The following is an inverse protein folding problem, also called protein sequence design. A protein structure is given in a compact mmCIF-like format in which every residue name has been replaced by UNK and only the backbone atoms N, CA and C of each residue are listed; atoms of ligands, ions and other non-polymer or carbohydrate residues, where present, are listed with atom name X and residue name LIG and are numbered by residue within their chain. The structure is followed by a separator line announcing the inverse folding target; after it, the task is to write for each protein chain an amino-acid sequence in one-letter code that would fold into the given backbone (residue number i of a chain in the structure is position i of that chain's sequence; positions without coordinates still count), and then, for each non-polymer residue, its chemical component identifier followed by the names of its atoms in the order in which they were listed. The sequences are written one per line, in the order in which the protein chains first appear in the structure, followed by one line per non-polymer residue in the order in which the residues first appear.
data_IF_932838410459
#
_entry.id   IF_932838410459
#
_cell.length_a   1.000
_cell.length_b   1.000
_cell.length_c   1.000
_cell.angle_alpha   90.00
_cell.angle_beta   90.00
_cell.angle_gamma   90.00
#
_symmetry.space_group_name_H-M   'P 1'
#
loop_
_entity.id
_entity.type
_entity.pdbx_description
1 polymer ?
#
# COMPACT_ATOMS: atom_id res chain seq x y z
N UNK A 1 -8.91 7.33 1.97
CA UNK A 1 -7.43 7.41 1.99
C UNK A 1 -6.51 6.93 0.42
N UNK A 2 -6.69 5.97 0.05
CA UNK A 2 -5.91 5.14 -1.27
C UNK A 2 -6.91 6.53 -2.55
N UNK A 3 -7.87 7.10 -2.28
CA UNK A 3 -8.46 7.71 -3.44
C UNK A 3 -7.69 9.15 -3.29
N UNK A 4 -7.67 9.70 -1.84
CA UNK A 4 -7.33 11.01 -1.43
C UNK A 4 -5.89 10.48 -2.05
N UNK A 5 -4.85 9.97 -1.66
CA UNK A 5 -3.08 9.82 -2.74
C UNK A 5 -3.66 9.58 -3.65
N UNK A 6 -4.52 9.20 -4.62
CA UNK A 6 -4.01 9.29 -5.86
C UNK A 6 -4.65 10.33 -6.57
N UNK A 7 -5.77 10.63 -6.02
CA UNK A 7 -6.72 12.35 -6.63
C UNK A 7 -5.61 13.56 -6.11
N UNK A 8 -4.82 13.41 -5.43
CA UNK A 8 -4.06 14.17 -4.57
C UNK A 8 -5.30 15.21 -4.08
N UNK A 9 -6.40 14.50 -3.18
CA UNK A 9 -7.84 15.29 -2.59
C UNK A 9 -7.55 14.95 -0.89
N UNK A 10 -8.14 16.27 -0.57
CA UNK A 10 -7.97 16.11 1.04
C UNK A 10 -8.76 14.50 1.90
N UNK A 11 -8.01 14.03 2.17
CA UNK A 11 -8.72 12.93 2.95
C UNK A 11 -10.28 13.07 3.67
N UNK A 12 -11.47 12.86 3.46
CA UNK A 12 -12.60 12.62 3.57
C UNK A 12 -12.67 12.41 5.09
N UNK A 13 -12.08 12.34 5.75
CA UNK A 13 -11.91 11.33 7.36
C UNK A 13 -10.77 11.62 7.99
N UNK A 14 -10.59 12.96 8.67
CA UNK A 14 -9.64 13.00 9.59
C UNK A 14 -9.14 11.59 10.62
N UNK A 15 -7.82 10.91 10.40
CA UNK A 15 -8.04 9.85 11.33
C UNK A 15 -7.47 9.97 12.41
N UNK A 16 -7.14 11.13 12.84
CA UNK A 16 -7.06 11.90 14.30
C UNK A 16 -8.31 12.12 15.11
N UNK A 17 -9.15 12.07 14.28
CA UNK A 17 -10.26 12.28 15.44
C UNK A 17 -11.45 11.22 15.05
N UNK A 18 -11.08 10.14 14.82
CA UNK A 18 -11.55 8.64 14.55
C UNK A 18 -10.83 7.72 15.45
N UNK A 19 -11.07 7.19 16.66
CA UNK A 19 -10.61 6.45 17.45
C UNK A 19 -10.21 5.40 16.60
N UNK A 20 -9.68 4.49 15.96
CA UNK A 20 -9.43 2.74 15.78
C UNK A 20 -9.41 2.35 16.96
N UNK A 21 -10.94 1.69 17.73
CA UNK A 21 -10.85 0.81 18.20
C UNK A 21 -10.12 0.11 18.75
N UNK A 22 -9.02 -0.48 19.33
CA UNK A 22 -8.02 -1.31 19.10
C UNK A 22 -9.12 -2.79 19.50
N UNK A 23 -8.42 -4.12 19.52
CA UNK A 23 -9.59 -5.13 19.92
C UNK A 23 -9.23 -4.79 21.44
N UNK A 24 -10.11 -5.00 22.25
CA UNK A 24 -10.34 -5.28 23.89
C UNK A 24 -9.72 -6.39 23.93
N UNK A 25 -9.10 -6.85 25.19
CA UNK A 25 -8.79 -7.84 26.18
C UNK A 25 -9.80 -8.50 26.45
N UNK A 26 -10.65 -8.98 25.84
CA UNK A 26 -11.52 -9.72 26.31
C UNK A 26 -10.92 -11.60 26.65
N UNK A 27 -10.92 -11.68 28.25
CA UNK A 27 -9.74 -12.85 28.04
C UNK A 27 -10.89 -14.44 27.77
N UNK A 28 -11.63 -14.22 28.21
CA UNK A 28 -12.97 -15.53 27.84
C UNK A 28 -13.30 -15.54 26.51
N UNK A 29 -13.64 -14.20 25.82
CA UNK A 29 -13.64 -14.79 24.37
C UNK A 29 -12.43 -14.63 23.50
N UNK A 30 -11.43 -15.43 24.25
CA UNK A 30 -9.73 -15.02 23.35
C UNK A 30 -9.21 -16.73 24.00
N UNK A 31 -10.12 -17.33 24.50
CA UNK A 31 -9.82 -18.54 24.96
C UNK A 31 -10.88 -19.33 24.63
N UNK A 32 -11.81 -19.20 24.08
CA UNK A 32 -12.90 -20.13 23.29
C UNK A 32 -12.67 -19.71 22.08
N UNK A 33 -12.00 -18.60 21.53
CA UNK A 33 -11.58 -18.65 19.75
C UNK A 33 -10.36 -19.49 19.76
N UNK A 34 -9.36 -18.91 20.82
CA UNK A 34 -7.59 -20.61 20.55
C UNK A 34 -8.17 -21.57 20.44
N UNK A 35 -9.34 -22.05 21.43
CA UNK A 35 -10.22 -23.61 21.69
C UNK A 35 -10.27 -23.99 19.73
N UNK A 36 -11.44 -22.77 19.56
CA UNK A 36 -12.39 -23.14 18.27
C UNK A 36 -10.60 -23.25 17.01
N UNK A 37 -9.57 -22.69 17.19
CA UNK A 37 -8.64 -22.33 16.04
C UNK A 37 -7.72 -24.21 16.17
N UNK A 38 -7.34 -24.17 17.29
CA UNK A 38 -6.97 -25.61 17.57
C UNK A 38 -7.64 -26.81 17.13
N UNK A 39 -9.15 -26.71 16.93
CA UNK A 39 -10.23 -28.01 17.40
C UNK A 39 -9.81 -27.83 15.54
N UNK A 40 -9.59 -29.30 15.17
CA UNK A 40 -9.55 -29.62 13.30
C UNK A 40 -11.16 -29.75 12.95
N UNK A 41 -12.27 -30.24 14.42
CA UNK A 41 -13.46 -30.29 13.56
C UNK A 41 -14.39 -28.69 13.84
N UNK A 42 -13.40 -27.51 14.38
CA UNK A 42 -14.25 -26.20 14.15
C UNK A 42 -14.36 -25.79 12.20
N UNK A 43 -14.99 -24.99 12.17
CA UNK A 43 -15.41 -23.86 10.90
C UNK A 43 -14.14 -23.27 10.78
N UNK A 44 -13.77 -22.97 12.04
CA UNK A 44 -12.68 -21.65 12.66
C UNK A 44 -11.77 -22.51 12.23
N UNK A 45 -10.55 -23.60 12.43
CA UNK A 45 -10.01 -24.17 11.98
C UNK A 45 -9.21 -24.02 10.80
N UNK A 46 -9.84 -23.38 9.64
CA UNK A 46 -9.54 -23.82 8.28
C UNK A 46 -10.44 -22.65 7.42
N UNK A 47 -11.34 -21.95 7.75
CA UNK A 47 -12.43 -21.40 7.33
C UNK A 47 -11.68 -19.66 7.51
N UNK A 48 -11.46 -19.19 6.29
CA UNK A 48 -10.66 -18.10 5.92
C UNK A 48 -12.04 -16.80 6.13
N UNK A 49 -13.32 -17.07 6.73
CA UNK A 49 -14.10 -16.21 6.66
C UNK A 49 -14.53 -15.34 7.94
N UNK A 50 -13.63 -16.13 8.97
CA UNK A 50 -13.70 -15.54 10.40
C UNK A 50 -12.02 -14.78 10.72
N UNK A 51 -11.94 -13.21 9.64
CA UNK A 51 -10.67 -12.98 9.96
C UNK A 51 -10.42 -11.84 11.06
N UNK A 52 -11.26 -11.51 11.50
CA UNK A 52 -12.51 -10.59 12.93
C UNK A 52 -11.82 -11.74 14.28
N UNK A 53 -11.90 -12.79 14.10
CA UNK A 53 -11.65 -13.61 14.97
C UNK A 53 -9.93 -13.90 15.50
N UNK A 54 -9.10 -13.14 14.55
CA UNK A 54 -7.62 -13.11 14.61
C UNK A 54 -7.09 -11.90 15.54
N UNK A 55 -8.21 -11.01 15.33
CA UNK A 55 -8.10 -10.26 16.08
C UNK A 55 -7.30 -9.70 17.42
N UNK A 56 -8.74 -10.75 18.05
CA UNK A 56 -8.39 -11.57 19.47
C UNK A 56 -7.14 -12.60 19.79
N UNK A 57 -5.96 -12.73 19.02
CA UNK A 57 -5.38 -13.61 18.71
C UNK A 57 -3.87 -12.65 19.23
N UNK A 58 -3.05 -12.77 20.33
CA UNK A 58 -2.18 -11.51 20.77
C UNK A 58 -0.96 -11.75 19.92
N UNK A 59 -0.59 -12.95 19.23
CA UNK A 59 0.34 -12.81 18.51
C UNK A 59 0.22 -12.04 16.96
N UNK A 60 -1.04 -12.07 16.89
CA UNK A 60 -1.58 -11.47 15.37
C UNK A 60 -1.88 -9.96 15.91
N UNK A 61 -2.06 -9.09 17.06
CA UNK A 61 -2.04 -7.75 17.17
C UNK A 61 -0.68 -6.76 17.07
N UNK A 62 -0.07 -7.04 16.83
CA UNK A 62 1.71 -7.01 16.04
C UNK A 62 1.29 -6.43 14.35
N UNK A 63 0.71 -7.23 13.82
CA UNK A 63 0.34 -7.19 12.57
C UNK A 63 -0.68 -6.08 12.12
N UNK A 64 -1.89 -6.51 13.40
CA UNK A 64 -3.06 -5.10 12.69
C UNK A 64 -2.57 -3.55 13.12
N UNK A 65 -1.58 -3.65 14.57
CA UNK A 65 -0.74 -2.31 14.83
C UNK A 65 -0.19 -1.70 13.82
N UNK A 66 1.35 -2.46 13.19
CA UNK A 66 1.88 -1.90 11.74
C UNK A 66 0.68 -1.86 10.83
N UNK A 67 -0.30 -2.44 10.51
CA UNK A 67 -0.90 -1.79 9.57
C UNK A 67 -1.63 -0.73 9.48
N UNK A 68 -2.12 -0.42 11.15
CA UNK A 68 -2.62 0.94 11.46
C UNK A 68 -1.63 2.13 11.33
N UNK A 69 -0.63 1.92 11.68
CA UNK A 69 0.54 2.81 11.42
C UNK A 69 1.12 3.28 10.16
N UNK A 70 1.02 2.23 9.37
CA UNK A 70 0.89 2.51 7.76
C UNK A 70 0.15 3.41 7.08
N UNK A 71 -1.28 2.69 7.89
CA UNK A 71 -2.54 4.18 7.24
C UNK A 71 -2.52 5.15 7.94
N UNK A 72 -2.32 5.39 8.99
CA UNK A 72 -1.72 7.18 9.13
C UNK A 72 -0.80 7.57 8.64
N UNK A 73 0.09 6.99 8.40
CA UNK A 73 1.31 7.85 7.49
C UNK A 73 0.99 7.76 6.12
N UNK A 74 0.06 6.73 5.87
CA UNK A 74 -1.03 7.14 4.35
C UNK A 74 -1.69 8.68 4.10
N UNK A 75 -2.32 8.74 5.47
CA UNK A 75 -3.16 9.53 5.73
C UNK A 75 -1.97 11.26 5.61
N UNK A 76 -1.06 11.56 6.45
CA UNK A 76 0.24 12.54 6.35
C UNK A 76 0.59 12.55 5.09
N UNK A 77 1.06 11.35 4.57
CA UNK A 77 1.09 11.61 2.61
C UNK A 77 0.78 12.25 1.78
N UNK A 78 -1.31 11.53 2.04
CA UNK A 78 -2.42 12.43 0.96
C UNK A 78 -2.62 14.01 1.85
N UNK A 79 -2.19 14.30 2.69
CA UNK A 79 -2.24 15.61 3.50
C UNK A 79 -0.97 16.46 2.73
N UNK A 80 0.58 16.12 2.48
CA UNK A 80 1.27 16.69 2.38
C UNK A 80 1.43 17.22 0.93
N UNK A 81 0.08 16.36 -0.28
CA UNK A 81 0.09 15.83 -1.47
C UNK A 81 -0.97 17.12 -1.62
N UNK A 82 -1.90 17.04 -0.79
CA UNK A 82 -3.30 18.27 -0.69
C UNK A 82 -2.75 19.74 -0.98
N UNK A 83 -1.86 19.93 0.30
CA UNK A 83 -1.72 21.38 0.34
C UNK A 83 -0.75 21.78 -0.60
N UNK A 84 -1.11 23.40 -0.70
CA UNK A 84 0.68 24.30 -1.26
C UNK A 84 0.93 24.41 -0.21
N UNK A 85 2.35 24.45 -0.12
CA UNK A 85 3.38 24.36 1.20
C UNK A 85 4.04 25.98 1.22
N UNK A 86 3.97 26.68 2.66
CA UNK A 86 4.39 28.17 2.51
C UNK A 86 5.93 27.84 2.61
N UNK A 87 6.57 27.00 2.84
CA UNK A 87 7.93 26.77 3.06
C UNK A 87 8.46 25.64 2.39
N UNK A 88 9.51 25.87 1.52
CA UNK A 88 9.87 24.15 0.78
C UNK A 88 10.83 23.37 2.26
N UNK A 89 11.29 24.03 3.05
CA UNK A 89 12.27 23.59 4.28
C UNK A 89 11.52 22.54 5.29
N UNK A 90 10.46 23.11 5.78
CA UNK A 90 9.22 22.83 6.55
C UNK A 90 8.53 21.45 5.36
N UNK A 91 8.38 21.37 4.06
CA UNK A 91 7.95 20.35 3.74
C UNK A 91 9.28 19.37 3.18
N UNK A 92 10.13 19.52 3.12
CA UNK A 92 11.38 18.58 3.44
C UNK A 92 11.14 17.81 4.50
N UNK A 93 11.39 18.51 5.34
CA UNK A 93 11.28 17.91 6.92
C UNK A 93 10.97 17.23 7.31
N UNK A 94 9.19 17.38 6.24
CA UNK A 94 8.20 16.27 6.88
C UNK A 94 8.34 14.93 6.13
N UNK A 95 8.85 14.99 4.76
CA UNK A 95 9.03 13.84 3.97
C UNK A 95 9.93 13.44 4.82
N UNK A 96 11.26 13.94 5.12
CA UNK A 96 12.45 13.26 5.55
C UNK A 96 11.95 12.40 6.99
N UNK A 97 11.20 12.96 7.97
CA UNK A 97 10.57 12.38 9.03
C UNK A 97 9.81 11.11 8.47
N UNK A 98 8.72 11.27 7.10
CA UNK A 98 7.72 10.13 6.89
C UNK A 98 8.62 9.04 6.64
N UNK A 99 9.35 9.29 5.56
CA UNK A 99 10.60 8.55 5.35
C UNK A 99 11.24 7.29 6.73
N UNK A 100 11.65 8.20 7.25
CA UNK A 100 12.56 7.55 8.76
C UNK A 100 11.30 6.58 9.35
N UNK A 101 10.01 7.08 9.04
CA UNK A 101 8.96 6.19 10.19
C UNK A 101 8.66 4.97 9.59
N UNK A 102 8.72 5.15 7.71
CA UNK A 102 8.12 3.90 6.88
C UNK A 102 9.21 2.89 6.72
N UNK A 103 10.73 3.28 7.43
CA UNK A 103 11.58 2.64 7.40
C UNK A 103 11.48 1.60 8.76
N UNK A 104 11.18 2.67 9.75
CA UNK A 104 11.21 1.95 11.24
C UNK A 104 9.82 0.81 11.39
N UNK A 105 8.76 1.45 10.85
CA UNK A 105 8.16 0.23 10.82
C UNK A 105 8.11 -0.38 10.04
N UNK A 106 8.67 -0.79 8.99
CA UNK A 106 8.77 -1.41 7.76
C UNK A 106 10.03 -2.67 8.20
N UNK A 107 10.98 -2.45 9.23
CA UNK A 107 11.68 -2.67 10.34
C UNK A 107 10.95 -3.69 11.52
N UNK A 108 9.83 -3.30 11.78
CA UNK A 108 8.86 -3.56 12.50
C UNK A 108 8.00 -4.88 12.27
N UNK A 109 7.56 -4.51 10.67
CA UNK A 109 7.39 -5.56 10.16
C UNK A 109 7.52 -7.27 10.48
N UNK A 110 8.73 -6.64 10.06
CA UNK A 110 9.76 -7.97 9.63
C UNK A 110 10.06 -8.31 11.13
N UNK A 111 10.28 -7.65 11.98
CA UNK A 111 10.04 -8.62 13.94
C UNK A 111 9.19 -9.15 13.94
N UNK A 112 7.77 -8.16 13.47
CA UNK A 112 6.75 -8.77 13.87
C UNK A 112 6.41 -10.29 12.88
N UNK A 113 6.68 -10.02 11.78
CA UNK A 113 6.61 -11.20 10.65
C UNK A 113 7.25 -12.32 11.51
N UNK A 114 8.52 -12.48 11.67
CA UNK A 114 9.53 -13.22 12.76
C UNK A 114 8.95 -13.64 13.97
N UNK A 115 8.42 -12.88 14.56
CA UNK A 115 7.68 -13.34 15.80
C UNK A 115 6.45 -14.50 15.56
N UNK A 116 5.39 -14.22 14.74
CA UNK A 116 4.16 -14.97 14.37
C UNK A 116 4.87 -15.88 13.66
N UNK A 117 5.87 -16.27 12.89
CA UNK A 117 6.18 -17.72 12.23
C UNK A 117 6.92 -18.64 13.22
N UNK A 118 7.38 -17.74 14.54
CA UNK A 118 8.00 -18.88 15.36
C UNK A 118 7.26 -19.23 16.24
N UNK A 119 6.33 -18.47 16.00
CA UNK A 119 4.56 -18.63 17.36
C UNK A 119 3.82 -20.13 17.38
N UNK A 120 3.59 -20.60 18.68
CA UNK A 120 2.94 -22.15 18.52
C UNK A 120 1.71 -21.94 17.77
N UNK A 121 1.11 -20.59 17.44
CA UNK A 121 0.16 -21.24 16.75
C UNK A 121 0.18 -21.06 15.36
N UNK A 122 1.25 -20.72 14.23
CA UNK A 122 1.67 -20.32 12.89
C UNK A 122 1.62 -21.45 12.09
N UNK A 123 1.42 -22.12 12.76
CA UNK A 123 0.82 -23.75 11.75
C UNK A 123 -0.63 -23.89 11.84
N UNK A 124 -1.01 -23.24 12.42
CA UNK A 124 -2.87 -23.33 12.27
C UNK A 124 -3.19 -22.45 11.04
N UNK A 125 -4.12 -23.55 10.29
CA UNK A 125 -4.11 -23.52 8.55
C UNK A 125 -5.24 -21.64 8.91
N UNK A 126 -5.64 -21.23 9.00
CA UNK A 126 -6.41 -19.74 9.63
C UNK A 126 -5.76 -18.94 9.55
N UNK A 127 -4.27 -19.37 10.51
CA UNK A 127 -3.43 -18.06 11.66
C UNK A 127 -2.14 -18.12 9.84
N UNK A 128 -1.96 -19.18 9.04
CA UNK A 128 -0.56 -18.85 8.62
C UNK A 128 -1.58 -18.26 6.75
N UNK A 129 -2.67 -18.69 6.54
CA UNK A 129 -3.38 -17.49 5.81
C UNK A 129 -3.76 -16.56 5.75
N UNK A 130 -3.80 -16.03 7.22
CA UNK A 130 -4.22 -14.86 7.70
C UNK A 130 -2.81 -13.89 7.55
N UNK A 131 -2.04 -14.29 8.53
CA UNK A 131 -0.30 -14.26 8.28
C UNK A 131 0.18 -13.49 6.74
N UNK A 132 -0.25 -14.26 6.46
CA UNK A 132 0.37 -13.97 4.77
C UNK A 132 0.10 -13.10 4.12
N UNK A 133 -1.46 -13.10 3.99
CA UNK A 133 -2.16 -12.21 3.20
C UNK A 133 -2.09 -10.99 4.09
N UNK A 134 -2.07 -10.80 4.77
CA UNK A 134 -1.64 -9.41 5.58
C UNK A 134 -0.51 -8.56 6.19
N UNK A 135 0.41 -9.60 5.40
CA UNK A 135 2.19 -9.11 5.68
C UNK A 135 1.84 -8.64 3.77
N UNK A 136 1.31 -9.47 3.16
CA UNK A 136 1.85 -8.55 1.94
C UNK A 136 1.12 -7.51 1.39
N UNK A 137 0.00 -7.88 2.08
CA UNK A 137 -1.22 -6.21 1.92
C UNK A 137 -0.26 -4.71 2.62
N UNK A 138 0.56 -5.41 4.02
CA UNK A 138 1.25 -4.42 4.65
C UNK A 138 2.56 -3.90 3.75
N UNK A 139 3.14 -4.70 3.07
CA UNK A 139 4.12 -4.53 2.45
C UNK A 139 3.67 -3.88 1.09
N UNK A 140 2.58 -4.47 0.25
CA UNK A 140 1.77 -3.20 -0.83
C UNK A 140 1.82 -2.07 -0.61
N UNK A 141 1.22 -1.76 0.70
CA UNK A 141 1.08 -0.34 1.53
C UNK A 141 2.04 0.44 1.83
N UNK A 142 2.57 -0.46 1.83
CA UNK A 142 4.62 0.45 2.22
C UNK A 142 4.66 0.86 0.96
N UNK A 143 4.94 0.18 0.29
CA UNK A 143 5.53 0.39 -1.80
C UNK A 143 4.77 1.23 -1.84
N UNK A 144 3.37 1.20 -1.81
CA UNK A 144 2.59 2.15 -2.59
C UNK A 144 2.96 3.96 -1.69
N UNK A 145 2.80 3.78 -0.16
CA UNK A 145 3.07 5.20 0.39
C UNK A 145 4.76 5.43 -0.44
N UNK A 146 5.94 4.56 -0.41
CA UNK A 146 7.38 5.09 -0.87
C UNK A 146 7.06 5.69 -2.14
N UNK A 147 6.15 5.13 -2.99
CA UNK A 147 6.02 5.90 -4.29
C UNK A 147 5.51 7.25 -4.47
N UNK A 148 4.58 7.73 -3.07
CA UNK A 148 3.56 8.51 -2.96
C UNK A 148 4.27 9.77 -2.46
N UNK A 149 5.25 9.17 -1.68
CA UNK A 149 6.16 9.98 -0.99
C UNK A 149 7.68 10.56 -2.01
N UNK A 150 7.67 9.81 -2.91
CA UNK A 150 8.99 10.47 -3.38
C UNK A 150 8.64 10.53 -5.08
N UNK A 151 7.69 9.97 -5.48
CA UNK A 151 7.02 9.97 -6.81
C UNK A 151 5.45 11.76 -6.66
N UNK A 152 6.44 12.48 -5.64
CA UNK A 152 5.39 13.70 -5.40
C UNK A 152 5.53 14.89 -6.11
N UNK A 153 4.91 15.79 -7.02
CA UNK A 153 5.28 16.68 -7.42
C UNK A 153 6.07 18.06 -7.37
N UNK A 154 6.90 17.99 -6.05
CA UNK A 154 6.82 19.09 -5.05
C UNK A 154 5.45 19.40 -4.52
N UNK A 155 5.50 20.64 -3.89
CA UNK A 155 4.67 21.71 -3.99
C UNK A 155 4.38 23.12 -4.75
N UNK A 156 3.40 23.64 -4.72
CA UNK A 156 2.77 24.35 -5.53
C UNK A 156 3.15 25.45 -4.08
N UNK A 157 4.50 26.59 -4.57
CA UNK A 157 4.89 27.48 -3.54
C UNK A 157 3.79 28.94 -3.97
N UNK A 158 2.95 29.04 -2.98
CA UNK A 158 1.96 29.73 -2.81
C UNK A 158 2.70 31.41 -2.80
N UNK A 159 4.12 31.41 -2.95
CA UNK A 159 4.79 32.24 -2.73
C UNK A 159 5.78 32.75 -3.51
N UNK A 160 5.57 32.54 -4.90
CA UNK A 160 6.75 32.52 -5.78
C UNK A 160 6.83 34.11 -5.72
N UNK A 161 7.53 34.36 -4.66
CA UNK A 161 8.35 35.71 -4.71
C UNK A 161 9.73 35.33 -5.12
N UNK A 162 10.12 35.92 -6.84
CA UNK A 162 11.45 36.00 -7.36
C UNK A 162 12.22 36.31 -6.33
N UNK A 163 13.13 35.40 -5.33
CA UNK A 163 14.44 35.40 -4.54
C UNK A 163 15.27 34.29 -4.98
N UNK A 164 15.85 35.06 -5.98
CA UNK A 164 17.25 34.84 -6.55
C UNK A 164 16.83 34.63 -8.19
N UNK A 165 17.73 35.78 -8.77
CA UNK A 165 17.62 36.16 -10.21
C UNK A 165 18.00 35.05 -11.32
N UNK A 166 17.16 35.45 -12.25
CA UNK A 166 17.26 34.26 -13.76
C UNK A 166 16.97 32.84 -13.55
N UNK A 167 16.12 32.40 -13.43
CA UNK A 167 15.65 32.29 -14.67
C UNK A 167 13.83 32.18 -15.36
N UNK A 168 13.23 31.85 -16.27
CA UNK A 168 12.17 32.39 -16.47
C UNK A 168 11.14 31.22 -15.67
N UNK A 169 9.74 31.49 -15.27
CA UNK A 169 8.88 30.90 -14.70
C UNK A 169 8.34 29.99 -16.15
N UNK A 170 9.01 28.57 -16.67
CA UNK A 170 8.60 28.01 -17.06
C UNK A 170 8.79 26.17 -15.84
N UNK A 171 8.83 26.63 -14.79
CA UNK A 171 8.97 25.34 -13.36
C UNK A 171 7.59 24.99 -13.15
N UNK A 172 6.95 24.33 -13.41
CA UNK A 172 5.91 23.19 -12.61
C UNK A 172 7.29 22.72 -11.94
N UNK A 173 7.08 22.05 -11.03
CA UNK A 173 8.06 21.75 -10.06
C UNK A 173 8.58 20.55 -10.27
N UNK A 174 9.77 20.26 -10.92
CA UNK A 174 10.11 19.28 -11.49
C UNK A 174 11.55 18.96 -10.13
N UNK A 175 10.80 19.21 -8.97
CA UNK A 175 11.79 18.80 -7.70
C UNK A 175 12.31 17.48 -7.99
N UNK A 176 12.49 16.60 -8.99
CA UNK A 176 12.73 15.36 -9.14
C UNK A 176 13.90 15.60 -9.07
N UNK A 177 14.79 15.80 -7.94
CA UNK A 177 16.04 15.46 -7.58
C UNK A 177 16.42 13.87 -8.01
N UNK A 178 17.77 13.63 -8.28
CA UNK A 178 18.37 12.25 -9.21
C UNK A 178 18.05 11.25 -7.69
N UNK A 179 18.21 11.62 -6.68
CA UNK A 179 17.88 11.10 -5.41
C UNK A 179 16.14 10.62 -5.03
N UNK A 180 15.03 11.28 -5.54
CA UNK A 180 13.61 10.95 -5.19
C UNK A 180 13.97 10.10 -6.68
N UNK A 181 14.23 10.32 -7.77
CA UNK A 181 14.30 9.40 -8.60
C UNK A 181 14.56 7.55 -8.61
N UNK A 182 15.89 7.91 -7.66
CA UNK A 182 16.88 6.92 -7.40
C UNK A 182 15.72 5.96 -6.67
N UNK A 183 15.31 6.65 -5.85
CA UNK A 183 14.09 6.04 -4.53
C UNK A 183 12.64 5.63 -5.37
N UNK A 184 12.36 5.89 -6.21
CA UNK A 184 11.47 5.16 -6.96
C UNK A 184 11.73 4.26 -7.65
N UNK A 185 13.54 4.29 -8.34
CA UNK A 185 13.20 3.02 -9.04
C UNK A 185 13.65 1.77 -8.35
N UNK A 186 14.38 2.41 -6.80
CA UNK A 186 14.64 0.83 -5.81
C UNK A 186 12.86 0.52 -5.40
N UNK A 187 12.00 1.40 -5.28
CA UNK A 187 10.92 0.97 -4.83
C UNK A 187 10.45 0.06 -6.08
N UNK A 188 10.01 0.32 -7.31
CA UNK A 188 10.10 -0.48 -8.51
C UNK A 188 10.76 -2.19 -8.33
N UNK A 189 12.12 -1.95 -7.98
CA UNK A 189 12.79 -3.21 -7.89
C UNK A 189 12.11 -4.18 -6.97
N UNK A 190 11.96 -3.63 -5.89
CA UNK A 190 11.44 -4.32 -4.45
C UNK A 190 9.97 -4.51 -4.86
N UNK A 191 9.35 -3.83 -5.31
CA UNK A 191 7.80 -4.65 -5.78
C UNK A 191 8.06 -5.60 -6.72
N UNK A 192 8.70 -5.77 -7.74
CA UNK A 192 8.91 -6.86 -9.02
C UNK A 192 9.49 -7.70 -8.25
N UNK A 193 10.29 -7.52 -6.73
CA UNK A 193 10.61 -8.87 -6.13
C UNK A 193 9.53 -9.62 -5.50
N UNK A 194 8.46 -8.75 -4.64
CA UNK A 194 7.36 -9.35 -4.16
C UNK A 194 6.15 -10.04 -4.97
N UNK A 195 5.99 -9.22 -6.40
CA UNK A 195 5.28 -9.76 -7.07
C UNK A 195 5.50 -11.57 -7.72
N UNK A 196 6.84 -11.62 -8.07
CA UNK A 196 7.61 -12.64 -8.64
C UNK A 196 7.77 -13.26 -7.68
N UNK A 197 8.20 -13.66 -6.28
CA UNK A 197 7.90 -14.32 -5.30
C UNK A 197 6.55 -15.40 -4.64
N UNK A 198 5.68 -14.49 -5.50
CA UNK A 198 4.22 -14.84 -4.70
C UNK A 198 3.39 -15.43 -5.98
N UNK A 199 3.59 -16.40 -6.71
CA UNK A 199 3.09 -17.11 -7.93
C UNK A 199 1.98 -17.62 -8.01
N UNK A 200 1.32 -17.57 -6.13
CA UNK A 200 -0.46 -17.18 -6.68
C UNK A 200 -0.85 -15.90 -5.42
N UNK A 201 -1.47 -14.57 -6.33
CA UNK A 201 -1.82 -13.97 -5.93
C UNK A 201 -3.52 -14.59 -5.74
N UNK A 202 -3.22 -15.71 -5.03
CA UNK A 202 -4.70 -16.17 -4.82
C UNK A 202 -5.61 -15.19 -4.03
N UNK A 203 -6.44 -14.45 -4.97
CA UNK A 203 -7.44 -13.39 -4.82
C UNK A 203 -7.38 -12.04 -3.74
N UNK A 204 -7.06 -11.39 -4.80
CA UNK A 204 -7.53 -10.26 -5.22
C UNK A 204 -8.15 -9.69 -4.23
N UNK A 205 -8.13 -9.12 -2.88
CA UNK A 205 -8.19 -8.22 -1.64
C UNK A 205 -7.23 -6.90 -1.62
N UNK A 206 -7.97 -6.13 -1.85
CA UNK A 206 -7.50 -4.87 -2.42
C UNK A 206 -6.60 -4.42 -4.18
N UNK A 207 -7.92 -4.58 -5.46
CA UNK A 207 -7.35 -4.84 -5.85
C UNK A 207 -6.85 -3.52 -6.84
N UNK A 208 -7.87 -2.12 -5.83
CA UNK A 208 -7.11 -0.81 -6.38
C UNK A 208 -6.06 -0.28 -6.11
N UNK A 209 -5.58 -0.80 -4.67
CA UNK A 209 -4.43 -0.15 -3.74
C UNK A 209 -3.60 -1.24 -4.72
N UNK A 210 -3.31 -2.10 -5.04
CA UNK A 210 -2.23 -2.75 -6.10
C UNK A 210 -2.34 -2.31 -7.38
N UNK A 211 -3.34 -2.25 -8.00
CA UNK A 211 -2.96 -1.77 -9.62
C UNK A 211 -2.77 -0.39 -9.41
N UNK A 212 -3.36 0.34 -8.56
CA UNK A 212 -2.63 1.52 -8.03
C UNK A 212 -0.99 1.81 -8.08
N UNK A 213 -0.85 0.61 -6.96
CA UNK A 213 0.97 0.98 -7.01
C UNK A 213 1.53 0.55 -8.51
N UNK A 214 1.25 -0.72 -9.24
CA UNK A 214 1.68 -1.01 -10.32
C UNK A 214 1.29 -0.06 -11.43
N UNK A 215 0.39 0.90 -11.57
CA UNK A 215 0.37 2.12 -12.41
C UNK A 215 1.55 3.34 -12.22
N UNK A 216 1.87 3.34 -11.13
CA UNK A 216 3.00 4.53 -10.43
C UNK A 216 4.50 3.75 -11.29
N UNK A 217 4.74 2.79 -11.26
CA UNK A 217 5.59 1.82 -10.84
C UNK A 217 5.74 1.75 -12.68
N UNK A 218 4.73 1.63 -13.27
CA UNK A 218 5.22 1.56 -14.48
C UNK A 218 5.18 3.20 -15.47
N UNK A 219 5.03 3.99 -14.77
CA UNK A 219 4.93 5.39 -15.09
C UNK A 219 6.70 5.51 -14.81
N UNK A 220 7.16 5.07 -13.88
CA UNK A 220 8.74 5.14 -13.48
C UNK A 220 9.62 4.33 -14.35
N UNK A 221 8.82 2.79 -14.68
CA UNK A 221 9.17 2.12 -15.98
C UNK A 221 9.68 2.91 -17.27
N UNK A 222 8.64 3.62 -17.55
CA UNK A 222 8.68 4.64 -18.64
C UNK A 222 9.74 5.48 -18.64
N UNK A 223 9.53 6.78 -17.67
CA UNK A 223 10.56 7.78 -17.40
C UNK A 223 12.38 6.80 -17.26
N UNK A 224 12.64 5.80 -17.11
CA UNK A 224 13.76 5.14 -17.14
C UNK A 224 14.16 4.75 -18.08
N UNK A 225 13.37 4.04 -18.73
CA UNK A 225 13.74 4.00 -20.73
C UNK A 225 14.02 5.25 -20.95
N UNK A 226 13.66 6.48 -20.95
CA UNK A 226 13.82 7.32 -21.71
C UNK A 226 15.29 8.32 -20.88
N UNK A 227 15.43 8.01 -19.90
CA UNK A 227 16.68 8.45 -19.15
C UNK A 227 17.52 7.85 -18.75
N UNK A 228 17.65 6.37 -18.75
CA UNK A 228 18.56 5.73 -18.37
C UNK A 228 19.45 5.37 -19.53
N UNK A 229 20.84 5.08 -19.74
CA UNK A 229 21.76 4.85 -21.06
C UNK A 229 22.50 3.27 -20.54
N UNK A 230 21.94 2.60 -19.47
CA UNK A 230 22.57 1.42 -19.11
C UNK A 230 21.20 0.53 -19.90
N UNK A 231 22.00 -0.34 -20.51
CA UNK A 231 20.64 -1.50 -21.78
C UNK A 231 20.41 -2.30 -20.49
N UNK A 232 21.26 -2.91 -19.44
CA UNK A 232 20.20 -3.49 -18.72
C UNK A 232 18.93 -2.83 -17.79
N UNK A 233 19.01 -2.17 -17.44
CA UNK A 233 18.14 -1.16 -16.28
C UNK A 233 16.82 -1.01 -17.82
N UNK A 234 17.22 -0.28 -18.68
CA UNK A 234 16.17 -0.67 -19.83
C UNK A 234 15.53 -1.70 -20.39
N UNK A 235 15.90 -2.95 -19.79
CA UNK A 235 15.72 -4.75 -20.70
C UNK A 235 14.21 -4.85 -18.98
N UNK A 236 15.09 -3.98 -17.81
CA UNK A 236 14.67 -5.00 -16.78
C UNK A 236 13.14 -3.74 -16.61
N UNK A 237 13.01 -2.35 -17.44
CA UNK A 237 12.12 -1.69 -16.95
C UNK A 237 11.21 -2.16 -17.93
N UNK A 238 11.36 -2.05 -18.97
CA UNK A 238 10.61 -3.15 -20.65
C UNK A 238 9.65 -4.32 -20.01
N UNK A 239 10.61 -5.42 -19.56
CA UNK A 239 10.13 -6.51 -19.28
C UNK A 239 8.54 -6.30 -18.13
N UNK A 240 9.38 -5.63 -16.99
CA UNK A 240 8.33 -5.22 -16.00
C UNK A 240 7.28 -4.76 -16.52
N UNK A 241 7.35 -3.56 -17.19
CA UNK A 241 6.15 -2.88 -17.77
C UNK A 241 4.98 -3.65 -18.68
N UNK A 242 5.87 -5.11 -19.50
CA UNK A 242 4.87 -5.41 -20.13
C UNK A 242 4.27 -6.35 -19.21
N UNK A 243 4.65 -6.79 -17.49
CA UNK A 243 4.10 -7.66 -16.85
C UNK A 243 3.18 -7.15 -16.09
N UNK A 244 3.50 -5.71 -15.81
CA UNK A 244 2.87 -4.89 -15.12
C UNK A 244 0.99 -4.50 -16.15
N UNK A 245 1.47 -4.55 -17.57
CA UNK A 245 0.66 -4.43 -18.40
C UNK A 245 -0.58 -5.29 -19.08
N UNK A 246 -0.07 -6.87 -18.86
CA UNK A 246 -0.63 -7.82 -18.64
C UNK A 246 -1.44 -8.17 -17.48
N UNK A 247 -1.15 -7.62 -16.66
CA UNK A 247 -1.97 -7.96 -14.94
C UNK A 247 -2.76 -7.13 -15.47
N UNK A 248 -2.79 -5.56 -15.65
CA UNK A 248 -4.14 -4.17 -15.78
C UNK A 248 -4.71 -4.57 -16.88
N UNK A 249 -4.73 -5.21 -17.77
CA UNK A 249 -5.45 -5.94 -19.01
C UNK A 249 -6.44 -7.16 -18.37
N UNK A 250 -5.69 -8.11 -17.64
CA UNK A 250 -6.47 -9.44 -16.87
C UNK A 250 -7.12 -8.40 -16.00
N UNK A 251 -7.19 -7.64 -15.09
CA UNK A 251 -7.79 -7.14 -14.03
C UNK A 251 -9.12 -6.21 -15.27
N UNK A 252 -8.70 -5.76 -15.87
CA UNK A 252 -9.76 -4.71 -16.68
C UNK A 252 -10.60 -5.67 -17.13
N UNK A 253 -10.65 -7.17 -17.85
CA UNK A 253 -11.35 -7.74 -18.21
C UNK A 253 -12.52 -8.73 -17.08
N UNK A 254 -11.41 -8.84 -15.77
CA UNK A 254 -12.48 -9.18 -14.62
C UNK A 254 -13.29 -7.97 -14.31
N UNK A 255 -12.79 -6.69 -14.32
CA UNK A 255 -13.91 -5.65 -13.69
C UNK A 255 -15.29 -5.58 -14.60
N UNK A 256 -14.68 -5.46 -16.11
CA UNK A 256 -15.98 -5.84 -17.18
C UNK A 256 -17.31 -6.66 -17.24
N UNK A 257 -16.61 -8.02 -16.97
CA UNK A 257 -17.18 -9.25 -15.97
C UNK A 257 -18.19 -8.60 -14.73
N UNK A 258 -17.35 -8.18 -14.06
CA UNK A 258 -18.85 -8.41 -12.49
C UNK A 258 -19.43 -7.18 -13.19
N UNK A 259 -19.18 -5.81 -13.62
CA UNK A 259 -20.16 -4.87 -14.42
C UNK A 259 -21.41 -5.41 -15.13
N UNK A 260 -20.91 -6.38 -15.69
CA UNK A 260 -21.89 -6.96 -16.87
C UNK A 260 -22.41 -7.78 -15.68
N UNK A 261 -22.22 -8.69 -14.90
CA UNK A 261 -22.97 -9.42 -13.91
C UNK A 261 -23.73 -8.34 -13.04
N UNK A 262 -23.54 -7.46 -12.60
CA UNK A 262 -24.37 -6.29 -12.05
C UNK A 262 -25.12 -5.80 -12.90
N UNK A 263 -24.90 -5.63 -13.73
CA UNK A 263 -26.29 -4.96 -14.65
C UNK A 263 -27.12 -5.81 -14.61
N UNK A 264 -26.67 -6.90 -14.90
CA UNK A 264 -27.52 -8.43 -15.38
C UNK A 264 -28.34 -8.54 -14.06
N UNK A 265 -28.06 -7.91 -12.87
CA UNK A 265 -28.65 -8.65 -11.70
C UNK A 265 -29.61 -7.14 -11.38
N UNK A 266 -29.35 -6.24 -11.21
CA UNK A 266 -29.88 -5.40 -11.43
C UNK A 266 -31.02 -5.56 -12.65
N UNK A 267 -30.90 -5.37 -14.22
CA UNK A 267 -32.19 -6.17 -14.66
C UNK A 267 -33.44 -7.24 -14.53
N UNK A 268 -32.62 -8.10 -13.87
CA UNK A 268 -33.66 -9.16 -12.78
C UNK A 268 -34.20 -8.60 -11.51
N UNK A 269 -33.95 -7.70 -11.00
CA UNK A 269 -34.42 -7.05 -10.16
C UNK A 269 -35.33 -6.21 -10.43
N UNK A 270 -35.34 -5.30 -11.33
CA UNK A 270 -36.31 -4.61 -12.18
C UNK A 270 -37.28 -5.08 -12.86
N UNK A 271 -37.42 -6.47 -12.87
CA UNK A 271 -38.44 -7.17 -13.97
C UNK A 271 -39.29 -7.78 -13.37
N UNK A 272 -41.21 -7.33 -12.97
CA UNK A 272 -41.60 -7.88 -12.47
C UNK A 272 -41.82 -9.30 -12.13
#
# INVERSE_FOLDING_TARGET
IILSLLLAQPPNVDLSTVCVNYPTDDEETRLGIIEAIQDPSSQVYSDSKFPSIIFSIPECKGLIFSLCKFRELAHEIAVLRTRSWPNLEEWLGKITRIDQQLQAWSTELERVKLNLENSPTATLPTIHKYQHSQIQQTQILHTMLLFFLYHSQGPVLSNAVTCLGSESPTERGDYFSPLFYQKCWETVVALQALTSQNGTLSVYYENTTFASTLAIAGIVCIETMERSQDPKVVQFAETFLDDILAFLNRMGRLWAFNAHMANKLRSWSESP
#
